data_IF_843015563674
#
_entry.id   IF_843015563674
#
_cell.length_a   1.000
_cell.length_b   1.000
_cell.length_c   1.000
_cell.angle_alpha   90.00
_cell.angle_beta   90.00
_cell.angle_gamma   90.00
#
_symmetry.space_group_name_H-M   'P 1'
#
loop_
_entity.id
_entity.type
_entity.pdbx_description
1 polymer ?
#
# COMPACT_ATOMS: atom_id res chain seq x y z
N UNK A 1 -9.96 -6.13 6.47
CA UNK A 1 -8.67 -6.54 5.98
C UNK A 1 -7.91 -6.98 7.53
N UNK A 2 -8.06 -6.34 8.75
CA UNK A 2 -7.59 -7.44 9.58
C UNK A 2 -7.48 -8.84 9.99
N UNK A 3 -9.01 -9.11 9.49
CA UNK A 3 -9.27 -10.31 9.84
C UNK A 3 -8.63 -11.43 8.72
N UNK A 4 -8.27 -11.20 7.40
CA UNK A 4 -7.56 -10.91 6.50
C UNK A 4 -5.61 -11.09 6.90
N UNK A 5 -5.26 -10.60 8.23
CA UNK A 5 -4.20 -10.88 8.85
C UNK A 5 -3.91 -11.56 9.88
N UNK A 6 -4.98 -12.09 10.18
CA UNK A 6 -5.44 -12.90 11.54
C UNK A 6 -4.05 -13.77 11.55
N UNK A 7 -3.74 -14.42 10.89
CA UNK A 7 -3.04 -15.16 10.55
C UNK A 7 -1.70 -14.96 11.14
N UNK A 8 -1.16 -13.79 11.38
CA UNK A 8 0.32 -13.13 12.12
C UNK A 8 -0.20 -12.72 13.20
N UNK A 9 -1.55 -12.71 14.11
CA UNK A 9 -2.07 -12.29 15.39
C UNK A 9 -1.02 -12.78 16.39
N UNK A 10 -0.61 -14.31 16.53
CA UNK A 10 -0.13 -15.06 17.70
C UNK A 10 1.93 -14.12 17.68
N UNK A 11 2.24 -13.66 16.57
CA UNK A 11 3.34 -13.18 16.10
C UNK A 11 3.87 -12.05 16.10
N UNK A 12 2.79 -11.03 15.62
CA UNK A 12 3.03 -9.39 15.67
C UNK A 12 1.54 -8.60 16.05
N UNK A 13 1.78 -7.71 16.56
CA UNK A 13 0.52 -6.56 16.74
C UNK A 13 -0.01 -5.74 15.49
N UNK A 14 -0.98 -6.34 15.43
CA UNK A 14 -2.00 -5.76 14.37
C UNK A 14 -2.60 -4.48 14.25
N UNK A 15 -2.52 -3.89 14.10
CA UNK A 15 -3.02 -1.96 13.73
C UNK A 15 -4.06 -1.99 13.08
N UNK A 16 -5.09 -1.97 12.56
CA UNK A 16 -6.22 -1.49 12.28
C UNK A 16 -6.33 0.39 12.06
N UNK A 17 -6.12 0.87 11.01
CA UNK A 17 -6.50 2.07 10.69
C UNK A 17 -7.75 2.93 10.30
N UNK A 18 -8.30 3.46 10.59
CA UNK A 18 -9.81 3.70 9.93
C UNK A 18 -9.28 5.17 9.74
N UNK A 19 -9.34 5.65 8.03
CA UNK A 19 -9.15 7.00 8.01
C UNK A 19 -10.24 8.46 8.14
N UNK A 20 -9.88 9.48 8.60
CA UNK A 20 -11.17 10.48 8.44
C UNK A 20 -11.75 10.53 7.14
N UNK A 21 -11.38 10.51 6.64
CA UNK A 21 -12.40 10.02 4.56
C UNK A 21 -10.94 9.64 4.07
N UNK A 22 -11.39 8.32 3.62
CA UNK A 22 -9.79 7.89 2.57
C UNK A 22 -10.04 7.90 1.09
N UNK A 23 -10.80 8.72 1.05
CA UNK A 23 -10.49 9.87 -0.60
C UNK A 23 -9.81 11.15 -0.09
N UNK A 24 -9.37 11.48 0.97
CA UNK A 24 -8.74 12.60 1.17
C UNK A 24 -7.00 11.73 1.73
N UNK A 25 -7.36 11.18 2.23
CA UNK A 25 -6.00 10.77 3.40
C UNK A 25 -5.10 9.75 2.39
N UNK A 26 -5.45 8.97 1.83
CA UNK A 26 -4.91 7.97 1.12
C UNK A 26 -4.72 8.33 -0.43
N UNK A 27 -4.98 9.86 -0.96
CA UNK A 27 -4.24 10.17 -1.74
C UNK A 27 -3.19 11.44 -2.06
N UNK A 28 -1.68 11.22 -2.98
CA UNK A 28 -1.27 11.97 -2.73
C UNK A 28 -1.69 13.65 -2.90
N UNK A 29 -2.68 13.54 -4.45
CA UNK A 29 -2.63 15.12 -4.99
C UNK A 29 -4.15 14.91 -4.81
N UNK A 30 -4.83 16.61 -4.93
CA UNK A 30 -6.21 16.81 -5.21
C UNK A 30 -6.08 16.13 -6.44
N UNK A 31 -7.39 15.37 -6.95
CA UNK A 31 -7.61 14.94 -8.53
C UNK A 31 -9.28 15.01 -8.55
N UNK A 32 -9.92 15.06 -9.61
CA UNK A 32 -10.84 14.95 -10.06
C UNK A 32 -11.48 13.43 -10.26
N UNK A 33 -13.03 13.30 -9.28
CA UNK A 33 -13.76 12.10 -9.39
C UNK A 33 -13.89 11.18 -10.50
N UNK A 34 -13.44 10.10 -10.60
CA UNK A 34 -13.80 8.58 -11.65
C UNK A 34 -15.11 8.67 -12.23
N UNK A 35 -16.32 9.39 -11.53
CA UNK A 35 -17.52 8.85 -11.84
C UNK A 35 -17.87 10.34 -11.74
N UNK A 36 -18.97 11.35 -12.23
CA UNK A 36 -20.00 12.76 -12.49
C UNK A 36 -20.46 12.44 -10.83
N UNK A 37 -20.51 13.50 -10.16
CA UNK A 37 -21.45 13.36 -8.82
C UNK A 37 -20.94 13.00 -7.76
N UNK A 38 -19.68 12.23 -7.55
CA UNK A 38 -18.89 11.70 -6.93
C UNK A 38 -17.85 12.60 -6.34
N UNK A 39 -17.54 12.46 -4.77
CA UNK A 39 -16.48 13.45 -4.26
C UNK A 39 -15.05 13.08 -4.93
N UNK A 40 -14.71 14.38 -4.85
CA UNK A 40 -13.16 14.59 -5.89
C UNK A 40 -12.22 14.02 -4.61
N UNK A 41 -11.05 13.46 -5.28
CA UNK A 41 -9.83 12.94 -4.08
C UNK A 41 -8.79 14.10 -3.20
N UNK A 42 -9.12 14.30 -2.40
CA UNK A 42 -8.13 15.79 -1.42
C UNK A 42 -7.04 15.52 -1.43
N UNK A 43 -6.13 14.81 -2.09
CA UNK A 43 -4.50 14.98 -1.97
C UNK A 43 -3.82 15.26 -0.11
N UNK A 44 -4.14 14.44 1.06
CA UNK A 44 -3.76 14.92 2.09
C UNK A 44 -2.97 13.41 2.95
N UNK A 45 -2.60 12.29 2.03
CA UNK A 45 -2.03 11.76 2.29
C UNK A 45 -0.68 11.81 3.43
N UNK A 46 0.46 12.91 2.74
CA UNK A 46 1.05 13.61 4.01
C UNK A 46 0.62 13.99 5.22
N UNK A 47 -0.04 14.21 5.97
CA UNK A 47 -0.68 14.80 6.95
C UNK A 47 -1.46 13.28 7.72
N UNK A 48 -2.00 12.90 6.71
CA UNK A 48 -2.19 11.52 7.25
C UNK A 48 -0.98 10.35 7.74
N UNK A 49 0.05 10.79 7.15
CA UNK A 49 1.27 9.83 7.17
C UNK A 49 1.56 10.28 8.61
N UNK A 50 2.23 11.55 8.47
CA UNK A 50 2.20 12.53 9.74
C UNK A 50 1.63 12.08 11.04
N UNK A 51 0.42 12.50 11.14
CA UNK A 51 -0.87 12.02 11.94
C UNK A 51 -0.44 10.33 12.46
N UNK A 52 -0.34 9.12 11.53
CA UNK A 52 0.10 7.76 11.76
C UNK A 52 1.03 7.89 12.74
N UNK A 53 2.26 8.53 11.83
CA UNK A 53 3.98 8.28 12.44
C UNK A 53 3.89 8.96 13.43
N UNK A 54 4.10 10.21 13.73
CA UNK A 54 4.07 10.93 15.14
C UNK A 54 3.54 10.78 15.92
N UNK A 55 2.16 10.40 15.64
CA UNK A 55 0.89 10.12 16.47
C UNK A 55 0.46 8.65 16.83
N UNK A 56 -0.02 8.20 16.51
CA UNK A 56 -0.37 6.80 16.52
C UNK A 56 0.65 5.41 16.60
N UNK A 57 1.49 5.75 15.78
CA UNK A 57 2.88 4.84 16.50
C UNK A 57 3.49 5.45 17.55
N UNK A 58 4.00 6.50 17.95
CA UNK A 58 4.10 6.68 19.05
C UNK A 58 3.62 6.74 20.67
N UNK A 59 2.03 6.44 20.43
CA UNK A 59 1.17 6.06 21.12
C UNK A 59 1.48 3.97 21.61
N UNK A 60 1.55 3.68 20.40
CA UNK A 60 1.69 2.54 20.35
C UNK A 60 3.18 1.91 21.50
N UNK A 61 3.97 2.57 20.53
CA UNK A 61 5.47 2.52 21.45
C UNK A 61 5.27 2.25 23.04
N UNK A 62 4.57 3.67 23.68
CA UNK A 62 4.49 3.21 24.81
C UNK A 62 3.96 2.70 25.42
N UNK A 63 3.21 1.79 24.77
CA UNK A 63 1.99 0.83 25.72
C UNK A 63 2.44 -0.31 25.12
N UNK A 64 3.12 -0.70 24.41
CA UNK A 64 3.60 -1.98 23.79
C UNK A 64 4.79 -2.03 23.64
N UNK A 65 6.16 -3.12 23.93
CA UNK A 65 7.53 -3.45 23.23
C UNK A 65 7.39 -4.16 21.86
N UNK A 66 7.55 -3.04 21.01
CA UNK A 66 8.13 -3.61 19.61
C UNK A 66 9.27 -3.76 19.27
N UNK A 67 9.64 -4.40 18.38
CA UNK A 67 10.69 -4.25 17.89
C UNK A 67 10.82 -3.84 16.58
N UNK A 68 11.40 -2.33 16.16
CA UNK A 68 11.55 -1.29 15.74
C UNK A 68 12.11 -1.52 13.88
N UNK A 69 12.65 -2.73 14.15
CA UNK A 69 13.04 -3.06 12.91
C UNK A 69 12.24 -4.18 12.30
N UNK A 70 11.26 -4.58 12.63
CA UNK A 70 10.00 -5.14 12.56
C UNK A 70 8.43 -4.45 11.92
N UNK A 71 8.48 -2.90 11.19
CA UNK A 71 6.79 -2.55 11.50
C UNK A 71 6.52 -2.12 9.64
N UNK A 72 5.73 -2.76 9.89
CA UNK A 72 5.12 -3.34 8.30
C UNK A 72 4.02 -2.14 8.16
N UNK A 73 3.70 -1.44 7.31
CA UNK A 73 2.52 -0.41 6.86
C UNK A 73 2.43 -0.65 5.84
N UNK A 74 0.72 -1.11 5.32
CA UNK A 74 0.37 -0.80 3.45
C UNK A 74 -1.12 -1.24 3.76
N UNK A 75 -1.40 -1.46 2.87
CA UNK A 75 -3.09 -1.90 2.88
C UNK A 75 -3.54 -2.33 1.27
N UNK A 76 -4.97 -2.32 1.47
CA UNK A 76 -5.65 -2.09 0.20
C UNK A 76 -6.41 -1.48 -0.75
N UNK A 77 -6.02 -1.62 -2.20
CA UNK A 77 -6.67 -0.29 -3.38
C UNK A 77 -6.22 1.19 -3.31
N UNK A 78 -6.71 1.93 -2.48
CA UNK A 78 -6.03 3.60 -2.27
C UNK A 78 -5.23 3.22 -0.76
N UNK A 79 -5.56 2.56 0.21
CA UNK A 79 -4.68 2.06 1.29
C UNK A 79 -3.35 1.44 0.34
N UNK A 80 -3.11 0.84 -0.36
CA UNK A 80 -2.17 0.70 -1.16
C UNK A 80 -1.03 1.64 -1.89
N UNK A 81 -2.00 2.50 -2.43
CA UNK A 81 -1.16 3.90 -3.30
C UNK A 81 -0.75 4.35 -2.13
N UNK A 82 -1.76 4.79 -0.85
CA UNK A 82 -0.63 5.69 0.24
C UNK A 82 0.69 5.32 1.26
N UNK A 83 0.40 3.84 1.05
CA UNK A 83 1.59 2.70 1.70
C UNK A 83 2.69 3.08 0.24
N UNK A 84 2.58 3.07 -0.74
CA UNK A 84 3.35 2.93 -2.16
C UNK A 84 4.07 4.57 -1.77
N UNK A 85 3.07 5.56 -2.13
CA UNK A 85 4.15 6.45 -1.82
C UNK A 85 4.20 6.91 -0.62
N UNK A 86 4.80 6.34 -0.01
CA UNK A 86 5.29 6.54 1.47
C UNK A 86 6.95 6.32 1.19
N UNK A 87 6.91 5.26 0.44
CA UNK A 87 8.34 5.56 -0.27
C UNK A 87 9.22 6.70 -0.85
N UNK A 88 8.84 7.52 -1.50
CA UNK A 88 9.09 8.61 -2.01
C UNK A 88 8.66 10.33 -0.84
N UNK A 89 7.86 9.96 0.15
CA UNK A 89 7.66 11.11 1.05
C UNK A 89 9.29 10.88 2.06
N UNK A 90 8.56 11.86 2.88
CA UNK A 90 9.86 11.93 4.25
C UNK A 90 9.81 10.64 4.60
N UNK A 91 10.91 10.16 5.58
CA UNK A 91 11.22 9.02 6.16
C UNK A 91 10.40 8.70 7.33
N UNK A 92 10.19 7.25 6.95
CA UNK A 92 8.98 7.03 7.97
C UNK A 92 10.05 5.79 8.72
N UNK A 93 9.69 5.49 9.71
CA UNK A 93 9.99 4.12 10.34
C UNK A 93 9.21 2.87 10.33
N UNK A 94 9.50 2.85 9.01
CA UNK A 94 8.69 1.53 8.56
C UNK A 94 9.69 0.38 8.09
N UNK A 95 9.56 -1.22 7.88
CA UNK A 95 11.00 -1.76 7.19
C UNK A 95 10.25 -2.54 6.84
N UNK A 96 8.80 -2.78 6.41
CA UNK A 96 8.13 -2.78 4.93
C UNK A 96 7.02 -2.26 4.82
N UNK A 97 7.06 -2.65 3.58
CA UNK A 97 5.74 -1.87 2.72
C UNK A 97 5.09 -2.54 1.96
N UNK A 98 3.41 -2.66 2.03
CA UNK A 98 2.79 -3.89 1.13
C UNK A 98 1.75 -3.29 0.48
N UNK A 99 1.57 -3.41 -0.29
CA UNK A 99 0.26 -2.81 -1.07
C UNK A 99 -0.32 -4.18 -2.15
N UNK A 100 -1.77 -4.61 -1.94
CA UNK A 100 -2.57 -5.49 -2.21
C UNK A 100 -3.76 -4.49 -3.15
N UNK A 101 -3.79 -4.52 -4.56
CA UNK A 101 -4.30 -4.12 -5.70
C UNK A 101 -4.34 -3.36 -5.51
N UNK A 102 -2.64 -1.97 -5.41
CA UNK A 102 -3.09 -0.86 -5.07
C UNK A 102 -3.62 0.03 -6.42
N UNK A 103 -3.89 1.52 -6.05
CA UNK A 103 -4.47 2.71 -6.94
C UNK A 103 -3.88 3.05 -8.12
N UNK A 104 -2.84 2.70 -8.18
CA UNK A 104 -1.90 2.82 -9.37
C UNK A 104 -2.06 3.38 -10.37
N UNK A 105 -3.56 3.52 -10.91
CA UNK A 105 -4.03 4.17 -11.88
C UNK A 105 -4.96 5.36 -11.94
N UNK A 106 -4.05 5.74 -10.32
CA UNK A 106 -4.28 7.09 -9.95
C UNK A 106 -3.49 8.42 -10.70
N UNK A 107 -4.40 9.23 -11.36
CA UNK A 107 -4.04 10.76 -11.96
C UNK A 107 -2.56 10.64 -11.70
N UNK A 108 -1.20 10.61 -12.64
CA UNK A 108 0.15 11.20 -12.63
C UNK A 108 0.75 10.40 -11.41
N UNK A 109 0.56 9.08 -11.35
CA UNK A 109 1.26 8.41 -9.99
C UNK A 109 1.93 7.90 -10.63
N UNK A 110 2.26 7.09 -11.85
CA UNK A 110 3.17 6.59 -12.17
C UNK A 110 4.37 7.52 -12.89
N UNK A 111 4.00 8.62 -13.25
CA UNK A 111 4.97 9.00 -13.57
C UNK A 111 5.76 10.22 -12.41
N UNK A 112 4.84 10.25 -11.57
CA UNK A 112 5.61 11.11 -10.26
C UNK A 112 6.56 10.17 -9.42
N UNK A 113 6.02 8.78 -9.78
CA UNK A 113 7.33 7.76 -9.11
C UNK A 113 8.27 7.49 -10.38
N UNK A 114 8.48 7.52 -11.42
CA UNK A 114 9.40 7.92 -12.52
C UNK A 114 10.50 8.89 -12.57
N UNK A 115 9.81 10.38 -11.97
CA UNK A 115 10.44 11.33 -11.36
C UNK A 115 10.83 11.84 -10.36
N UNK A 116 10.89 10.48 -9.40
CA UNK A 116 11.75 11.16 -7.98
C UNK A 116 12.26 9.32 -7.51
N UNK A 117 12.97 9.91 -6.95
CA UNK A 117 13.98 8.78 -6.20
C UNK A 117 13.35 8.09 -4.91
N UNK A 118 13.49 6.66 -4.77
CA UNK A 118 13.02 5.83 -3.37
C UNK A 118 13.48 7.16 -1.99
N UNK A 119 12.92 7.66 -1.05
CA UNK A 119 13.63 7.89 -0.01
C UNK A 119 13.93 6.60 0.57
N UNK A 120 12.86 5.63 0.63
CA UNK A 120 13.05 4.23 1.85
C UNK A 120 13.75 2.78 0.77
N UNK A 121 14.37 3.07 -0.05
CA UNK A 121 15.05 2.20 -0.98
C UNK A 121 15.49 0.59 0.13
N UNK A 122 15.80 0.83 1.07
CA UNK A 122 16.19 -0.71 1.99
C UNK A 122 14.79 -0.82 3.13
N UNK A 123 13.47 -0.83 2.55
CA UNK A 123 12.70 -1.29 2.99
C UNK A 123 12.54 -2.58 2.49
N UNK A 124 11.60 -3.86 3.00
CA UNK A 124 11.29 -4.96 2.10
C UNK A 124 9.55 -4.38 1.25
N UNK A 125 9.72 -5.10 0.03
CA UNK A 125 8.34 -4.29 -0.20
C UNK A 125 7.36 -5.25 -1.22
N UNK A 126 6.44 -5.82 -0.75
CA UNK A 126 5.12 -6.26 -1.29
C UNK A 126 4.39 -5.82 -2.12
N UNK A 127 4.36 -6.53 -3.43
CA UNK A 127 3.42 -5.75 -4.61
C UNK A 127 2.42 -6.61 -5.09
N UNK A 128 1.16 -6.79 -5.07
CA UNK A 128 0.13 -7.82 -5.20
C UNK A 128 -0.72 -7.34 -6.32
N UNK A 129 -0.79 -7.13 -7.41
CA UNK A 129 -2.51 -6.89 -8.08
C UNK A 129 -3.07 -7.89 -9.01
N UNK A 130 -4.35 -7.41 -9.54
CA UNK A 130 -5.05 -8.51 -10.11
C UNK A 130 -5.04 -8.25 -12.49
N UNK A 131 -4.63 -9.20 -12.59
CA UNK A 131 -4.51 -9.44 -14.14
C UNK A 131 -5.55 -8.44 -14.86
N UNK A 132 -6.99 -8.89 -14.34
CA UNK A 132 -8.47 -8.19 -14.77
C UNK A 132 -8.27 -7.13 -14.17
N UNK A 133 -8.08 -6.33 -13.16
CA UNK A 133 -8.37 -5.12 -12.55
C UNK A 133 -9.23 -4.50 -13.50
N UNK A 134 -10.31 -3.16 -13.01
CA UNK A 134 -11.04 -2.84 -13.86
C UNK A 134 -11.51 -3.50 -15.16
N UNK A 135 -11.28 -3.99 -15.33
CA UNK A 135 -12.08 -5.19 -17.01
C UNK A 135 -13.34 -4.49 -17.16
N UNK A 136 -14.35 -4.42 -15.99
CA UNK A 136 -15.49 -3.91 -16.33
C UNK A 136 -16.49 -2.35 -16.35
N UNK A 137 -14.70 -1.27 -16.51
CA UNK A 137 -14.59 -0.23 -16.38
C UNK A 137 -14.43 0.19 -17.86
N UNK A 138 -15.05 1.20 -18.17
CA UNK A 138 -14.95 2.48 -19.64
C UNK A 138 -13.75 3.54 -18.90
N UNK A 139 -13.48 4.18 -17.90
CA UNK A 139 -12.49 4.98 -17.88
C UNK A 139 -11.52 4.78 -17.13
N UNK A 140 -10.34 5.68 -16.69
CA UNK A 140 -9.07 5.16 -16.03
C UNK A 140 -9.14 3.90 -15.75
N UNK A 141 -9.54 3.61 -14.61
CA UNK A 141 -9.75 1.78 -13.83
C UNK A 141 -9.73 0.65 -15.49
N UNK A 142 -10.16 0.65 -16.37
CA UNK A 142 -9.70 -0.26 -17.17
C UNK A 142 -8.46 -0.41 -17.86
N UNK A 143 -7.94 0.89 -17.34
CA UNK A 143 -5.97 0.37 -17.10
C UNK A 143 -5.26 0.44 -16.18
N UNK A 144 -6.31 0.09 -15.23
CA UNK A 144 -5.05 -0.96 -13.79
C UNK A 144 -4.52 -1.27 -13.86
N UNK A 145 -4.51 -2.46 -14.98
CA UNK A 145 -3.73 -3.55 -14.61
C UNK A 145 -1.69 -2.88 -15.40
N UNK A 146 -2.30 -2.16 -16.47
CA UNK A 146 -1.32 -1.17 -17.55
C UNK A 146 0.12 -0.62 -16.08
N UNK A 147 -0.67 0.55 -15.36
CA UNK A 147 -0.98 1.23 -14.53
C UNK A 147 0.40 0.34 -13.54
N UNK A 148 -0.25 -0.62 -12.66
CA UNK A 148 0.41 -1.67 -11.77
C UNK A 148 1.40 -1.91 -12.69
N UNK A 149 1.47 -2.95 -13.50
CA UNK A 149 2.96 -3.30 -14.26
C UNK A 149 3.91 -2.46 -14.11
N UNK A 150 3.27 -0.96 -14.83
CA UNK A 150 4.51 -0.21 -15.12
C UNK A 150 5.02 0.20 -13.51
N UNK A 151 4.47 -0.05 -12.80
CA UNK A 151 4.68 0.63 -10.85
C UNK A 151 5.56 -0.50 -10.91
N UNK A 152 5.35 -1.91 -10.72
CA UNK A 152 5.97 -2.88 -9.70
C UNK A 152 7.29 -2.94 -10.93
N UNK A 153 7.16 -2.21 -12.24
CA UNK A 153 8.73 -2.69 -12.88
C UNK A 153 9.62 -1.75 -11.97
N UNK A 154 9.11 -0.44 -11.72
CA UNK A 154 9.86 0.88 -11.33
C UNK A 154 10.25 0.30 -10.13
N UNK A 155 9.67 0.27 -9.35
CA UNK A 155 10.19 -0.73 -7.67
C UNK A 155 10.68 -1.30 -8.06
N UNK A 156 10.78 -2.75 -8.64
CA UNK A 156 11.83 -3.43 -8.66
C UNK A 156 12.93 -3.48 -9.46
N UNK A 157 13.38 -2.62 -10.13
CA UNK A 157 14.36 -1.88 -10.74
C UNK A 157 15.42 -1.46 -9.59
N UNK A 158 14.22 0.03 -8.90
CA UNK A 158 15.20 0.61 -7.66
C UNK A 158 15.17 -0.20 -6.80
N UNK A 159 14.28 -1.18 -6.21
CA UNK A 159 14.94 -2.39 -5.25
C UNK A 159 14.28 -3.78 -5.47
N UNK A 160 15.61 -4.38 -5.79
CA UNK A 160 15.62 -5.81 -6.54
C UNK A 160 15.25 -6.65 -5.48
N UNK A 161 15.05 -6.48 -4.34
CA UNK A 161 14.22 -7.13 -3.12
C UNK A 161 13.08 -7.39 -3.12
N UNK A 162 12.12 -6.45 -3.86
CA UNK A 162 10.49 -6.74 -4.15
C UNK A 162 9.95 -7.95 -4.93
N UNK A 163 9.29 -8.38 -3.67
CA UNK A 163 8.23 -9.04 -4.01
C UNK A 163 7.25 -8.62 -4.72
N UNK A 164 6.95 -8.88 -6.17
CA UNK A 164 6.13 -8.38 -7.56
C UNK A 164 5.48 -9.64 -7.84
N UNK A 165 4.20 -9.83 -7.59
CA UNK A 165 3.19 -10.77 -8.20
C UNK A 165 1.87 -10.25 -8.78
N UNK A 166 1.87 -10.96 -9.58
CA UNK A 166 0.03 -10.99 -10.17
C UNK A 166 -0.67 -11.79 -10.29
N UNK A 167 -2.22 -11.92 -9.93
CA UNK A 167 -2.84 -13.08 -9.93
C UNK A 167 -3.98 -12.63 -11.31
N UNK A 168 -4.87 -13.63 -11.57
CA UNK A 168 -5.33 -13.75 -12.69
C UNK A 168 -7.56 -13.14 -12.33
N UNK A 169 -6.97 -12.51 -10.95
CA UNK A 169 -8.59 -12.13 -10.42
C UNK A 169 -8.90 -10.61 -10.90
N UNK A 170 -10.17 -9.74 -10.48
CA UNK A 170 -10.31 -8.25 -10.62
C UNK A 170 -9.96 -7.93 -9.29
N UNK A 171 -10.33 -6.85 -9.31
CA UNK A 171 -10.06 -5.77 -8.04
C UNK A 171 -10.64 -6.29 -6.54
N UNK A 172 -11.74 -7.00 -6.26
CA UNK A 172 -11.87 -7.14 -4.99
C UNK A 172 -12.27 -8.89 -4.65
N UNK A 173 -11.85 -9.89 -6.09
CA UNK A 173 -11.60 -10.85 -5.43
C UNK A 173 -10.48 -11.19 -5.12
N UNK A 174 -10.87 -12.42 -4.44
CA UNK A 174 -9.05 -13.58 -3.50
C UNK A 174 -8.59 -12.80 -2.70
N UNK A 175 -9.33 -12.00 -2.27
CA UNK A 175 -8.58 -11.41 -0.91
C UNK A 175 -8.05 -12.06 -0.04
N UNK A 176 -8.72 -12.92 0.86
CA UNK A 176 -8.42 -13.96 1.51
C UNK A 176 -6.93 -14.73 0.95
N UNK A 177 -6.95 -14.80 -0.15
CA UNK A 177 -5.91 -15.70 -0.87
C UNK A 177 -4.31 -14.53 -1.02
N UNK A 178 -4.81 -13.48 -1.38
CA UNK A 178 -3.76 -12.33 -1.61
C UNK A 178 -3.09 -11.66 -0.20
N UNK A 179 -4.06 -12.01 0.49
CA UNK A 179 -3.38 -11.58 2.43
C UNK A 179 -2.70 -12.73 2.74
N UNK A 180 -3.45 -14.45 2.59
CA UNK A 180 -2.74 -15.42 3.22
C UNK A 180 -1.35 -15.44 2.48
N UNK A 181 -0.77 -14.93 1.15
CA UNK A 181 0.29 -15.46 0.60
C UNK A 181 1.18 -14.18 0.89
N UNK A 182 0.77 -12.53 1.43
CA UNK A 182 1.13 -12.19 1.95
C UNK A 182 1.92 -12.28 3.23
N UNK A 183 1.25 -12.93 4.25
CA UNK A 183 1.35 -13.29 5.48
C UNK A 183 2.75 -14.41 5.49
N UNK A 184 2.88 -15.11 4.73
CA UNK A 184 3.31 -16.37 4.41
C UNK A 184 4.61 -15.40 3.72
N UNK A 185 4.72 -14.87 2.82
CA UNK A 185 6.21 -13.97 2.51
C UNK A 185 6.54 -13.19 3.64
N UNK A 186 5.66 -12.43 4.57
CA UNK A 186 6.28 -11.72 5.76
C UNK A 186 7.02 -12.44 6.99
N UNK A 187 6.25 -13.92 6.94
CA UNK A 187 6.64 -14.75 8.29
C UNK A 187 8.08 -15.07 7.24
N UNK A 188 8.08 -15.42 6.47
CA UNK A 188 9.60 -15.97 5.57
C UNK A 188 10.71 -15.12 6.26
N UNK A 189 10.34 -13.83 5.81
CA UNK A 189 11.05 -12.74 5.61
C UNK A 189 11.13 -12.06 7.15
N UNK A 190 10.45 -12.40 7.79
CA UNK A 190 11.05 -11.86 9.28
C UNK A 190 11.47 -12.83 10.06
N UNK A 191 11.33 -14.11 9.83
CA UNK A 191 11.70 -15.15 10.30
C UNK A 191 10.61 -15.42 11.53
N UNK A 192 9.22 -15.22 11.39
CA UNK A 192 8.23 -15.62 12.56
C UNK A 192 7.88 -16.93 12.92
N UNK A 193 7.65 -17.07 13.78
CA UNK A 193 7.10 -18.65 14.27
C UNK A 193 5.70 -18.93 14.60
#
# INVERSE_FOLDING_TARGET
ELDYLSDLSQSVILVGLIPESRLNDFTPWKASALKEGAPDFGGKVEAYHEKLFQGILTTIKKDYLIDENRIAYGGYSLGGLAAIYSLYSSYLPVTCIFSVCGSFWYPDFTEFCREHDLIQSQSLIYLQNGQIEGANHSNRLSKAPMFARELHNLISEAVPTTYSTFDAYGHHEALDQRYHQFCEWLREEWKLE
#
